data_IF_461180372852
#
_entry.id   IF_461180372852
#
_cell.length_a   1.000
_cell.length_b   1.000
_cell.length_c   1.000
_cell.angle_alpha   90.00
_cell.angle_beta   90.00
_cell.angle_gamma   90.00
#
_symmetry.space_group_name_H-M   'P 1'
#
loop_
_entity.id
_entity.type
_entity.pdbx_description
1 polymer ?
#
# COMPACT_ATOMS: atom_id res chain seq x y z
N UNK A 1 -52.63 -0.53 -9.25
CA UNK A 1 -51.87 -0.33 -10.52
C UNK A 1 -50.86 -1.06 -11.05
N UNK A 2 -51.35 -2.15 -11.34
CA UNK A 2 -51.39 -2.65 -12.78
C UNK A 2 -49.83 -3.08 -13.65
N UNK A 3 -49.62 -4.43 -13.55
CA UNK A 3 -49.35 -4.74 -14.77
C UNK A 3 -48.41 -4.32 -15.91
N UNK A 4 -47.64 -5.01 -16.89
CA UNK A 4 -47.63 -6.46 -17.18
C UNK A 4 -46.58 -7.07 -17.63
N UNK A 5 -46.37 -8.61 -17.63
CA UNK A 5 -46.89 -9.58 -18.80
C UNK A 5 -45.75 -8.95 -19.96
N UNK A 6 -45.00 -9.85 -20.43
CA UNK A 6 -44.59 -11.36 -20.49
C UNK A 6 -44.57 -11.37 -21.58
N UNK A 7 -43.78 -11.93 -22.88
CA UNK A 7 -44.18 -12.60 -24.31
C UNK A 7 -43.19 -13.58 -24.26
N UNK A 8 -43.23 -14.94 -24.54
CA UNK A 8 -42.76 -16.15 -24.61
C UNK A 8 -43.45 -16.45 -26.06
N UNK A 9 -42.42 -16.80 -27.24
CA UNK A 9 -42.18 -17.55 -27.97
C UNK A 9 -43.50 -18.49 -28.75
N UNK A 10 -43.28 -19.43 -30.09
CA UNK A 10 -43.47 -20.21 -30.00
C UNK A 10 -42.70 -20.39 -31.63
N UNK A 11 -41.71 -21.65 -31.78
CA UNK A 11 -41.65 -22.41 -33.17
C UNK A 11 -42.63 -22.73 -33.69
N UNK A 12 -42.67 -23.25 -35.00
CA UNK A 12 -43.02 -23.50 -36.26
C UNK A 12 -42.49 -25.07 -36.74
N UNK A 13 -43.41 -25.92 -36.42
CA UNK A 13 -42.79 -26.78 -36.83
C UNK A 13 -43.71 -27.65 -38.46
N UNK A 14 -43.27 -28.45 -39.33
CA UNK A 14 -43.83 -29.49 -40.14
C UNK A 14 -45.16 -28.52 -41.15
N UNK A 15 -45.05 -29.20 -42.12
CA UNK A 15 -46.20 -29.71 -43.30
C UNK A 15 -44.82 -30.29 -44.78
N UNK A 16 -46.02 -30.75 -45.51
CA UNK A 16 -45.48 -32.08 -45.88
C UNK A 16 -45.11 -32.51 -47.06
N UNK A 17 -44.78 -33.41 -48.31
CA UNK A 17 -44.86 -34.22 -48.89
C UNK A 17 -45.57 -33.35 -50.81
N UNK A 18 -44.52 -33.70 -51.60
CA UNK A 18 -45.09 -33.95 -53.00
C UNK A 18 -43.79 -34.99 -53.17
N UNK A 19 -44.02 -36.19 -53.60
CA UNK A 19 -43.37 -37.28 -54.32
C UNK A 19 -43.89 -37.13 -55.73
N UNK A 20 -42.83 -36.83 -56.42
CA UNK A 20 -42.43 -37.21 -58.28
C UNK A 20 -41.91 -38.00 -58.66
N UNK A 21 -42.29 -39.89 -59.03
CA UNK A 21 -41.47 -40.76 -59.81
C UNK A 21 -41.19 -40.02 -61.37
N UNK A 22 -40.12 -39.72 -61.52
CA UNK A 22 -39.60 -40.62 -63.01
C UNK A 22 -38.23 -41.19 -63.62
N UNK A 23 -38.54 -42.39 -64.14
CA UNK A 23 -38.01 -43.38 -64.13
C UNK A 23 -36.75 -42.66 -65.28
N UNK A 24 -35.61 -43.34 -64.40
CA UNK A 24 -34.45 -44.60 -65.88
C UNK A 24 -33.16 -43.33 -66.06
N UNK A 25 -32.50 -44.11 -66.41
CA UNK A 25 -31.02 -44.56 -67.35
C UNK A 25 -29.80 -43.55 -66.46
N UNK A 26 -28.93 -44.27 -66.03
CA UNK A 26 -27.37 -44.08 -65.66
C UNK A 26 -26.57 -45.37 -64.53
N UNK A 27 -26.73 -46.16 -65.41
CA UNK A 27 -26.11 -47.41 -64.45
C UNK A 27 -24.53 -47.39 -65.10
N UNK A 28 -23.92 -46.20 -65.47
CA UNK A 28 -22.25 -46.12 -65.92
C UNK A 28 -21.99 -45.25 -65.41
N UNK A 29 -22.00 -44.06 -64.79
CA UNK A 29 -21.93 -42.66 -63.96
C UNK A 29 -21.32 -42.89 -62.71
N UNK A 30 -21.87 -44.12 -62.00
CA UNK A 30 -21.33 -44.11 -60.13
C UNK A 30 -20.31 -45.15 -59.85
N UNK A 31 -19.65 -45.52 -60.67
CA UNK A 31 -17.96 -46.13 -60.24
C UNK A 31 -17.23 -45.01 -60.40
N UNK A 32 -17.30 -44.20 -60.78
CA UNK A 32 -16.23 -43.01 -61.19
C UNK A 32 -16.34 -42.06 -60.16
N UNK A 33 -17.51 -41.59 -59.21
CA UNK A 33 -18.02 -41.12 -58.35
C UNK A 33 -17.40 -41.18 -57.52
N UNK A 34 -17.85 -42.61 -56.56
CA UNK A 34 -17.67 -43.42 -55.22
C UNK A 34 -15.87 -43.55 -55.21
N UNK A 35 -15.43 -43.26 -56.00
CA UNK A 35 -14.15 -43.50 -56.15
C UNK A 35 -13.30 -42.10 -55.63
N UNK A 36 -13.72 -41.12 -56.09
CA UNK A 36 -13.56 -39.79 -56.15
C UNK A 36 -13.67 -39.00 -54.45
N UNK A 37 -15.33 -39.63 -53.69
CA UNK A 37 -15.41 -39.84 -52.60
C UNK A 37 -14.82 -39.96 -51.20
N UNK A 38 -14.41 -41.38 -51.79
CA UNK A 38 -13.70 -41.95 -50.53
C UNK A 38 -12.33 -41.39 -50.73
N UNK A 39 -11.35 -41.21 -51.71
CA UNK A 39 -10.47 -40.16 -52.06
C UNK A 39 -10.36 -38.89 -51.24
N UNK A 40 -11.68 -37.96 -51.27
CA UNK A 40 -11.87 -36.62 -50.68
C UNK A 40 -12.12 -37.06 -48.92
N UNK A 41 -12.56 -38.56 -48.09
CA UNK A 41 -13.54 -37.96 -47.09
C UNK A 41 -11.77 -38.97 -46.64
N UNK A 42 -11.04 -39.75 -47.40
CA UNK A 42 -10.01 -40.29 -46.48
C UNK A 42 -8.51 -39.01 -46.54
N UNK A 43 -8.69 -38.07 -47.22
CA UNK A 43 -8.12 -36.71 -47.54
C UNK A 43 -8.11 -35.99 -46.11
N UNK A 44 -9.67 -36.25 -46.13
CA UNK A 44 -10.44 -35.30 -44.89
C UNK A 44 -10.25 -35.38 -43.53
N UNK A 45 -10.14 -37.13 -43.63
CA UNK A 45 -9.30 -37.90 -42.08
C UNK A 45 -8.29 -37.56 -42.05
N UNK A 46 -7.58 -37.49 -42.66
CA UNK A 46 -5.85 -37.40 -42.46
C UNK A 46 -5.24 -36.01 -42.06
N UNK A 47 -6.23 -35.11 -42.78
CA UNK A 47 -5.96 -33.47 -42.62
C UNK A 47 -6.59 -33.04 -41.30
N UNK A 48 -7.85 -34.03 -40.66
CA UNK A 48 -8.41 -33.93 -39.39
C UNK A 48 -7.28 -34.49 -38.44
N UNK A 49 -6.65 -35.44 -39.08
CA UNK A 49 -5.46 -36.78 -37.97
C UNK A 49 -4.37 -35.76 -37.28
N UNK A 50 -3.55 -34.90 -38.29
CA UNK A 50 -3.06 -33.91 -37.94
C UNK A 50 -2.91 -32.84 -37.34
N UNK A 51 -4.35 -32.15 -37.32
CA UNK A 51 -5.19 -31.26 -36.85
C UNK A 51 -4.87 -31.53 -35.26
N UNK A 52 -5.78 -32.84 -35.11
CA UNK A 52 -5.59 -33.23 -33.81
C UNK A 52 -4.05 -33.42 -32.77
N UNK A 53 -3.05 -34.27 -33.19
CA UNK A 53 -2.18 -34.37 -33.08
C UNK A 53 -1.30 -33.53 -32.72
N UNK A 54 -1.80 -32.32 -33.65
CA UNK A 54 -1.05 -31.18 -33.45
C UNK A 54 -1.46 -30.21 -32.11
N UNK A 55 -2.66 -30.49 -31.68
CA UNK A 55 -3.53 -29.56 -30.35
C UNK A 55 -3.32 -30.67 -28.96
N UNK A 56 -2.94 -32.21 -29.43
CA UNK A 56 -2.86 -32.80 -28.24
C UNK A 56 -0.98 -32.93 -27.78
N UNK A 57 -0.26 -32.65 -29.37
CA UNK A 57 0.61 -31.94 -28.89
C UNK A 57 1.11 -30.49 -28.65
N UNK A 58 0.18 -29.73 -28.45
CA UNK A 58 0.38 -28.15 -28.52
C UNK A 58 -0.09 -28.46 -26.71
N UNK A 59 -1.28 -29.31 -26.13
CA UNK A 59 -1.45 -29.42 -24.78
C UNK A 59 -0.93 -29.49 -24.06
N UNK A 60 0.25 -30.92 -24.57
CA UNK A 60 1.11 -31.79 -23.84
C UNK A 60 2.65 -30.72 -23.56
N UNK A 61 2.69 -29.78 -24.67
CA UNK A 61 3.70 -28.93 -24.80
C UNK A 61 3.57 -27.81 -23.95
N UNK A 62 2.01 -27.38 -23.61
CA UNK A 62 1.81 -26.39 -22.47
C UNK A 62 1.75 -26.64 -21.19
N UNK A 63 1.54 -27.77 -21.13
CA UNK A 63 1.52 -28.25 -19.52
C UNK A 63 2.98 -28.76 -19.24
N UNK A 64 3.82 -28.83 -20.22
CA UNK A 64 5.39 -28.66 -20.04
C UNK A 64 5.63 -27.06 -20.09
N UNK A 65 5.58 -26.19 -20.04
CA UNK A 65 5.80 -25.26 -20.12
C UNK A 65 4.96 -24.11 -18.81
N UNK A 66 4.67 -24.77 -18.03
CA UNK A 66 3.87 -24.19 -17.19
C UNK A 66 5.42 -23.52 -16.43
N UNK A 67 4.80 -21.76 -16.56
CA UNK A 67 6.07 -21.35 -16.06
C UNK A 67 6.21 -21.50 -13.90
N UNK A 68 7.90 -22.13 -14.52
CA UNK A 68 8.07 -22.49 -12.57
C UNK A 68 7.09 -21.54 -11.51
N UNK A 69 7.05 -20.37 -11.44
CA UNK A 69 7.27 -19.03 -10.78
C UNK A 69 5.28 -19.36 -10.56
N UNK A 70 4.20 -20.10 -11.61
CA UNK A 70 3.16 -19.85 -11.32
C UNK A 70 3.01 -21.17 -10.16
N UNK A 71 4.08 -21.71 -10.15
CA UNK A 71 3.69 -23.20 -8.85
C UNK A 71 4.22 -22.62 -7.40
N UNK A 72 4.93 -21.53 -7.46
CA UNK A 72 5.34 -20.51 -6.37
C UNK A 72 3.65 -20.57 -5.36
N UNK A 73 3.55 -19.99 -4.04
CA UNK A 73 2.37 -19.40 -3.63
C UNK A 73 2.76 -18.04 -3.92
N UNK A 74 1.81 -16.91 -3.30
CA UNK A 74 1.84 -15.50 -4.23
C UNK A 74 2.71 -15.03 -3.27
N UNK A 75 3.01 -15.26 -1.73
CA UNK A 75 4.21 -14.93 -0.98
C UNK A 75 5.37 -15.32 -1.22
N UNK A 76 5.72 -16.30 -1.53
CA UNK A 76 6.93 -16.92 -2.73
C UNK A 76 6.80 -15.70 -3.66
N UNK A 77 6.43 -15.44 -4.57
CA UNK A 77 6.45 -14.83 -5.70
C UNK A 77 6.80 -13.43 -5.54
N UNK A 78 5.74 -12.82 -3.90
CA UNK A 78 5.93 -11.63 -3.39
C UNK A 78 7.64 -11.52 -3.02
N UNK A 79 8.27 -12.48 -2.29
CA UNK A 79 9.60 -12.54 -1.69
C UNK A 79 10.58 -12.30 -3.36
N UNK A 80 9.99 -13.03 -4.12
CA UNK A 80 11.20 -13.12 -5.40
C UNK A 80 11.29 -11.69 -5.96
N UNK A 81 10.13 -10.84 -6.03
CA UNK A 81 10.25 -9.69 -6.80
C UNK A 81 10.41 -8.85 -5.39
N UNK A 82 11.03 -9.04 -3.94
CA UNK A 82 11.42 -8.22 -3.38
C UNK A 82 12.80 -8.00 -3.40
N UNK A 83 13.46 -9.67 -3.16
CA UNK A 83 14.91 -9.82 -3.28
C UNK A 83 15.41 -8.83 -4.88
N UNK A 84 14.90 -9.15 -6.09
CA UNK A 84 15.22 -8.83 -7.40
C UNK A 84 15.00 -7.02 -7.40
N UNK A 85 14.27 -6.54 -6.71
CA UNK A 85 14.34 -4.95 -6.10
C UNK A 85 14.48 -4.68 -5.44
N UNK A 86 15.38 -5.52 -4.54
CA UNK A 86 16.65 -5.15 -3.26
C UNK A 86 17.82 -5.01 -4.23
N UNK A 87 18.19 -5.55 -4.85
CA UNK A 87 19.52 -5.98 -5.11
C UNK A 87 19.21 -4.56 -6.65
N UNK A 88 18.63 -4.30 -7.00
CA UNK A 88 18.52 -3.00 -7.87
C UNK A 88 18.68 -1.90 -7.05
N UNK A 89 17.62 -1.75 -5.71
CA UNK A 89 17.76 -0.89 -4.77
C UNK A 89 19.15 -0.22 -4.64
N UNK A 90 19.84 -1.36 -4.41
CA UNK A 90 21.78 -1.52 -4.06
C UNK A 90 22.50 -0.93 -5.26
N UNK A 91 22.45 -1.73 -6.21
CA UNK A 91 23.06 -1.41 -7.43
C UNK A 91 23.11 0.01 -7.35
N UNK A 92 21.54 0.19 -7.87
CA UNK A 92 21.35 2.13 -8.56
C UNK A 92 21.66 2.82 -7.36
N UNK A 93 22.04 4.07 -7.13
CA UNK A 93 22.55 4.89 -6.68
C UNK A 93 21.74 5.89 -6.51
N UNK A 94 20.62 6.07 -7.78
CA UNK A 94 19.44 7.01 -8.07
C UNK A 94 17.95 6.53 -7.71
N UNK A 95 18.31 5.11 -7.79
CA UNK A 95 16.84 4.28 -6.51
C UNK A 95 16.91 4.41 -5.39
N UNK A 96 15.70 4.73 -4.51
CA UNK A 96 15.27 4.76 -3.29
C UNK A 96 13.99 4.32 -3.38
N UNK A 97 13.54 4.04 -2.06
CA UNK A 97 11.88 4.22 -1.58
C UNK A 97 11.87 5.00 0.00
N UNK A 98 10.46 5.69 -0.47
CA UNK A 98 9.93 6.65 0.37
C UNK A 98 8.62 6.32 1.10
N UNK A 99 8.68 6.34 2.83
CA UNK A 99 7.67 6.35 2.97
C UNK A 99 6.68 7.58 2.54
N UNK A 100 5.45 7.42 2.15
CA UNK A 100 4.46 8.94 1.69
C UNK A 100 3.22 8.63 2.27
N UNK A 101 3.11 9.87 2.77
CA UNK A 101 1.47 9.97 3.31
C UNK A 101 0.93 10.69 2.03
N UNK A 102 -0.66 9.99 1.31
CA UNK A 102 -0.40 9.88 0.10
C UNK A 102 -1.56 11.44 -0.34
N UNK A 103 -1.21 11.93 -1.33
CA UNK A 103 -2.43 13.04 -1.18
C UNK A 103 -3.68 12.64 -1.77
N UNK A 104 -3.46 11.56 -2.60
CA UNK A 104 -4.18 10.85 -3.88
C UNK A 104 -4.67 9.26 -3.47
N UNK A 105 -5.64 8.75 -3.22
CA UNK A 105 -6.24 7.38 -3.18
C UNK A 105 -6.12 6.45 -4.30
N UNK A 106 -5.59 7.08 -5.58
CA UNK A 106 -5.86 6.45 -6.66
C UNK A 106 -4.28 5.85 -7.18
N UNK A 107 -3.50 5.25 -6.53
CA UNK A 107 -2.51 4.46 -6.90
C UNK A 107 -2.76 3.53 -6.52
N UNK A 108 -2.56 1.99 -7.28
CA UNK A 108 -2.49 0.77 -6.98
C UNK A 108 -1.09 0.14 -6.79
N UNK A 109 -0.68 -1.06 -5.61
CA UNK A 109 0.21 -1.48 -5.74
C UNK A 109 0.21 -2.63 -6.60
N UNK A 110 2.22 -2.17 -6.74
CA UNK A 110 2.53 -2.68 -8.00
C UNK A 110 3.28 -4.57 -7.67
N UNK A 111 2.81 -4.79 -6.57
CA UNK A 111 2.32 -6.62 -6.15
C UNK A 111 0.98 -7.09 -6.89
N UNK A 112 0.47 -6.69 -7.64
CA UNK A 112 -0.04 -6.85 -8.87
C UNK A 112 -1.22 -8.32 -7.94
N UNK A 113 -0.71 -9.24 -8.64
CA UNK A 113 -1.64 -10.28 -8.06
C UNK A 113 -0.83 -11.26 -6.61
N UNK A 114 -0.01 -10.73 -6.30
CA UNK A 114 0.82 -11.14 -5.08
C UNK A 114 0.40 -10.15 -4.04
N UNK A 115 -0.63 -8.67 -4.24
CA UNK A 115 -1.22 -8.34 -3.35
C UNK A 115 -1.56 -8.86 -2.27
N UNK A 116 -0.95 -8.77 -1.06
CA UNK A 116 -1.84 -9.50 0.09
C UNK A 116 -3.25 -9.33 0.36
N UNK A 117 -3.17 -7.88 0.21
CA UNK A 117 -5.01 -6.96 0.26
C UNK A 117 -6.15 -7.24 -1.09
N UNK A 118 -5.49 -7.86 -2.28
CA UNK A 118 -6.25 -8.84 -3.33
C UNK A 118 -6.18 -10.01 -2.81
N UNK A 119 -5.73 -10.57 -2.31
CA UNK A 119 -5.58 -12.39 -1.86
C UNK A 119 -6.60 -12.29 -0.83
N UNK A 120 -6.89 -11.35 0.33
CA UNK A 120 -8.06 -11.35 1.27
C UNK A 120 -8.90 -10.86 1.01
N UNK A 121 -9.31 -11.16 -0.27
CA UNK A 121 -10.85 -11.05 -0.99
C UNK A 121 -11.71 -9.70 -1.39
N UNK A 122 -11.02 -8.70 -1.73
CA UNK A 122 -11.04 -7.30 -1.94
C UNK A 122 -10.90 -7.42 -3.25
N UNK A 123 -11.76 -7.14 -4.37
CA UNK A 123 -11.72 -6.82 -5.84
C UNK A 123 -11.09 -5.92 -6.00
N UNK A 124 -10.97 -4.86 -4.98
CA UNK A 124 -10.41 -3.42 -5.53
C UNK A 124 -9.19 -3.40 -4.70
N UNK A 125 -9.03 -4.47 -3.66
CA UNK A 125 -7.66 -4.30 -2.50
C UNK A 125 -6.56 -4.48 -3.37
N UNK A 126 -6.11 -3.99 -4.68
CA UNK A 126 -4.69 -3.31 -5.58
C UNK A 126 -4.85 -1.88 -4.78
N UNK A 127 -5.85 -1.01 -4.80
CA UNK A 127 -5.91 0.18 -4.53
C UNK A 127 -5.38 0.80 -3.29
N UNK A 128 -4.76 1.26 -3.31
CA UNK A 128 -3.82 1.98 -1.87
C UNK A 128 -4.73 2.76 -1.60
N UNK A 129 -5.64 2.82 -0.46
CA UNK A 129 -6.97 3.44 0.36
C UNK A 129 -6.33 3.49 1.95
N UNK A 130 -4.87 3.59 1.88
CA UNK A 130 -4.22 3.39 3.70
C UNK A 130 -3.65 4.90 3.39
N UNK A 131 -3.64 5.41 4.91
CA UNK A 131 -2.76 6.78 4.99
C UNK A 131 -1.44 6.21 4.91
N UNK A 132 -0.86 5.64 4.72
CA UNK A 132 1.03 5.59 4.75
C UNK A 132 0.86 4.26 3.24
N UNK A 133 1.40 4.84 2.49
CA UNK A 133 2.52 4.08 1.26
C UNK A 133 3.92 4.37 1.27
N UNK A 134 4.20 2.82 0.54
CA UNK A 134 5.77 2.89 0.00
C UNK A 134 5.79 3.32 -1.58
N UNK A 135 6.56 4.55 -1.54
CA UNK A 135 6.93 4.75 -3.60
C UNK A 135 8.54 4.44 -3.27
N UNK A 136 8.71 3.62 -4.51
CA UNK A 136 9.68 3.43 -5.40
C UNK A 136 9.51 4.59 -6.19
N UNK A 137 11.04 5.34 -6.38
CA UNK A 137 11.27 6.04 -7.23
C UNK A 137 12.84 5.52 -8.19
N UNK A 138 12.29 5.04 -9.58
CA UNK A 138 13.22 4.70 -10.34
C UNK A 138 14.12 5.86 -10.66
N UNK A 139 15.14 5.22 -11.57
CA UNK A 139 16.52 6.11 -11.72
C UNK A 139 15.72 6.85 -13.42
N UNK A 140 16.10 7.92 -13.53
CA UNK A 140 15.90 9.00 -14.50
C UNK A 140 15.49 8.63 -15.99
N UNK A 141 16.08 7.96 -15.91
CA UNK A 141 16.63 7.45 -17.39
C UNK A 141 15.72 5.94 -17.86
N UNK A 142 15.32 4.85 -16.45
CA UNK A 142 14.64 3.77 -16.53
C UNK A 142 13.65 3.46 -15.78
N UNK A 143 12.64 3.92 -16.83
CA UNK A 143 11.23 3.81 -16.57
C UNK A 143 11.24 2.34 -16.33
N UNK A 144 11.28 1.81 -15.05
CA UNK A 144 10.75 0.37 -14.67
C UNK A 144 9.63 0.01 -15.31
N UNK A 145 9.06 -1.01 -15.93
CA UNK A 145 7.39 -1.39 -16.29
C UNK A 145 6.61 0.17 -16.84
N UNK A 146 7.52 1.24 -17.65
CA UNK A 146 7.03 2.48 -18.04
C UNK A 146 5.77 3.86 -16.93
N UNK A 147 6.81 3.58 -15.86
CA UNK A 147 6.78 4.13 -14.89
C UNK A 147 7.90 4.49 -14.03
N UNK A 148 7.95 5.83 -13.52
CA UNK A 148 9.25 6.60 -12.64
C UNK A 148 8.87 6.13 -11.09
N UNK A 149 7.37 5.73 -11.40
CA UNK A 149 7.48 5.58 -9.71
C UNK A 149 6.48 4.31 -9.43
N UNK A 150 6.92 3.43 -8.50
CA UNK A 150 5.75 2.27 -8.29
C UNK A 150 4.81 2.58 -6.77
N UNK A 151 4.27 2.19 -6.47
CA UNK A 151 3.40 2.37 -4.82
C UNK A 151 3.15 0.76 -5.11
N UNK A 152 3.26 0.70 -3.22
CA UNK A 152 3.19 -0.40 -2.32
C UNK A 152 2.57 -0.32 -1.35
N UNK A 153 1.30 -0.94 -0.73
CA UNK A 153 1.38 -1.62 0.47
C UNK A 153 2.42 -1.21 1.12
N UNK A 154 1.94 -0.45 2.57
CA UNK A 154 3.45 -1.14 3.24
C UNK A 154 4.46 -2.29 3.97
N UNK A 155 2.83 -2.71 4.12
CA UNK A 155 2.36 -4.01 4.68
C UNK A 155 3.13 -5.07 3.20
N UNK A 156 2.22 -5.12 1.86
CA UNK A 156 3.29 -5.70 0.74
C UNK A 156 4.77 -5.69 0.57
N UNK A 157 5.22 -4.62 0.67
CA UNK A 157 6.50 -3.88 0.77
C UNK A 157 7.36 -4.41 1.75
N UNK A 158 6.82 -4.32 3.56
CA UNK A 158 7.71 -4.91 4.39
C UNK A 158 7.61 -6.29 4.67
N UNK A 159 6.36 -7.00 3.66
CA UNK A 159 6.90 -8.54 3.20
C UNK A 159 7.75 -9.14 2.38
N UNK A 160 8.08 -8.26 1.36
CA UNK A 160 8.90 -8.82 0.03
C UNK A 160 10.38 -7.82 0.51
N UNK A 161 10.06 -6.79 1.47
CA UNK A 161 11.99 -6.62 1.89
C UNK A 161 11.73 -6.28 3.14
N UNK A 162 12.84 -6.52 4.14
CA UNK A 162 12.91 -6.39 5.56
C UNK A 162 13.22 -4.37 5.41
N UNK A 163 12.53 -3.88 5.91
CA UNK A 163 12.95 -2.51 5.92
C UNK A 163 14.11 -1.83 6.78
N UNK A 164 14.36 -2.85 7.93
CA UNK A 164 15.58 -2.78 8.68
C UNK A 164 16.83 -3.26 7.95
N UNK A 165 16.80 -3.39 6.69
CA UNK A 165 17.92 -3.88 6.10
C UNK A 165 18.36 -2.70 4.70
N UNK A 166 17.30 -2.15 4.58
CA UNK A 166 17.83 -1.02 4.28
C UNK A 166 18.35 0.17 4.56
N UNK A 167 20.04 0.73 3.42
CA UNK A 167 20.57 1.76 4.25
C UNK A 167 19.59 2.90 4.19
N UNK A 168 19.65 3.80 5.30
CA UNK A 168 18.85 4.91 5.44
C UNK A 168 18.84 5.78 4.20
N UNK A 169 19.73 5.94 2.89
CA UNK A 169 19.68 6.44 1.75
C UNK A 169 18.80 5.72 1.03
N UNK A 170 17.87 4.40 1.10
CA UNK A 170 17.10 3.64 0.55
C UNK A 170 16.10 3.95 0.87
N UNK A 171 15.79 3.42 1.82
CA UNK A 171 14.62 3.80 2.54
C UNK A 171 14.55 5.31 3.57
N UNK A 172 13.99 6.32 3.11
CA UNK A 172 13.49 7.54 3.81
C UNK A 172 12.04 7.89 3.88
N UNK A 173 12.23 8.68 4.73
CA UNK A 173 10.70 9.64 4.82
C UNK A 173 10.28 10.64 3.31
N UNK A 174 9.33 10.84 3.11
CA UNK A 174 8.63 11.90 2.23
C UNK A 174 8.45 13.08 3.04
N UNK A 175 9.72 13.99 2.45
CA UNK A 175 9.84 15.21 3.43
C UNK A 175 9.01 15.92 3.03
N UNK A 176 7.87 16.29 1.69
CA UNK A 176 7.35 16.94 1.22
C UNK A 176 5.77 17.16 2.18
N UNK A 177 5.33 16.23 3.20
CA UNK A 177 4.46 15.80 4.35
C UNK A 177 4.18 16.96 4.85
N UNK A 178 5.82 17.49 5.60
CA UNK A 178 6.53 18.26 7.03
C UNK A 178 5.69 17.81 8.21
N UNK A 179 4.48 16.80 8.72
CA UNK A 179 3.72 16.34 9.28
C UNK A 179 3.95 14.72 9.49
N UNK A 180 5.30 14.46 10.60
CA UNK A 180 5.27 12.95 10.44
C UNK A 180 5.37 12.84 11.85
N UNK A 181 4.52 12.07 12.65
CA UNK A 181 4.54 11.62 13.98
C UNK A 181 5.64 11.21 14.69
N UNK A 182 5.76 11.86 16.16
CA UNK A 182 7.20 11.38 16.27
C UNK A 182 7.81 9.71 15.98
N UNK A 183 6.44 9.02 16.68
CA UNK A 183 6.60 7.40 16.56
C UNK A 183 7.31 6.71 15.11
N UNK A 184 7.10 7.40 13.94
CA UNK A 184 7.63 7.28 12.62
C UNK A 184 8.99 8.17 12.73
N UNK A 185 9.25 9.34 13.12
CA UNK A 185 10.37 9.73 13.14
C UNK A 185 11.47 8.83 13.59
N UNK A 186 11.01 8.47 15.05
CA UNK A 186 12.16 7.31 15.69
C UNK A 186 12.37 6.06 15.24
N UNK A 187 11.13 5.86 14.62
CA UNK A 187 11.17 4.44 14.22
C UNK A 187 12.38 4.52 12.72
N UNK A 188 12.22 5.57 11.75
CA UNK A 188 13.40 5.99 10.87
C UNK A 188 14.64 6.15 11.48
N UNK A 189 15.16 7.29 12.61
CA UNK A 189 15.98 7.51 13.31
C UNK A 189 17.00 6.32 13.94
N UNK A 190 16.28 5.02 14.11
CA UNK A 190 16.44 4.31 15.01
C UNK A 190 16.79 2.71 14.09
N UNK A 191 16.55 2.72 12.60
CA UNK A 191 15.74 1.92 12.00
C UNK A 191 15.44 0.68 12.23
N UNK A 192 13.85 0.93 13.22
CA UNK A 192 12.91 -0.31 13.54
C UNK A 192 13.30 -0.15 14.95
N UNK A 193 14.78 -0.27 15.83
CA UNK A 193 14.56 -0.37 17.07
C UNK A 193 14.40 0.18 18.05
N UNK A 194 13.08 0.41 18.44
CA UNK A 194 12.11 1.22 19.22
C UNK A 194 11.27 0.33 19.43
N UNK A 195 10.58 1.25 20.85
CA UNK A 195 9.73 0.48 21.88
C UNK A 195 8.29 1.64 21.63
N UNK A 196 7.43 1.47 20.86
CA UNK A 196 6.36 2.27 20.40
C UNK A 196 5.51 2.41 21.76
N UNK A 197 5.49 1.54 23.03
CA UNK A 197 4.82 1.58 24.18
C UNK A 197 5.75 2.77 24.87
N UNK A 198 6.86 2.89 25.20
CA UNK A 198 8.16 4.17 25.45
C UNK A 198 7.45 5.36 25.01
N UNK A 199 7.76 5.10 23.78
CA UNK A 199 7.53 6.73 23.36
C UNK A 199 6.14 7.33 23.18
N UNK A 200 4.81 5.88 23.18
CA UNK A 200 3.73 6.05 23.63
C UNK A 200 3.46 6.88 24.65
N UNK A 201 4.26 6.59 25.93
CA UNK A 201 3.72 7.07 27.22
C UNK A 201 5.02 8.26 27.64
N UNK A 202 5.64 8.98 26.68
CA UNK A 202 6.68 10.07 26.40
C UNK A 202 5.04 11.28 26.10
N UNK A 203 4.40 10.88 24.92
CA UNK A 203 3.85 11.63 24.49
C UNK A 203 2.36 12.17 25.05
N UNK A 204 1.79 11.40 26.01
CA UNK A 204 1.05 11.48 26.79
C UNK A 204 1.81 12.34 28.13
N UNK A 205 2.86 12.36 28.77
CA UNK A 205 3.72 13.02 29.71
C UNK A 205 3.67 13.73 28.87
N UNK A 206 3.92 14.44 27.72
CA UNK A 206 4.28 15.94 27.27
C UNK A 206 2.58 16.36 26.82
N UNK A 207 1.70 16.13 26.41
CA UNK A 207 0.36 16.38 26.49
C UNK A 207 -0.12 17.03 27.90
N UNK A 208 -0.13 16.22 29.07
CA UNK A 208 -0.04 16.45 30.30
C UNK A 208 0.27 17.52 31.07
N UNK A 209 2.06 17.47 30.33
CA UNK A 209 2.81 18.84 30.95
C UNK A 209 2.56 20.03 30.28
N UNK A 210 1.89 19.99 28.77
CA UNK A 210 1.46 21.08 28.48
C UNK A 210 0.18 21.94 28.46
N UNK A 211 -0.65 21.10 29.55
CA UNK A 211 -2.07 21.50 29.71
C UNK A 211 -1.63 21.82 30.99
N UNK A 212 -0.86 20.90 31.84
CA UNK A 212 -0.18 22.02 33.14
C UNK A 212 0.82 23.06 33.00
N UNK A 213 1.57 23.37 32.26
CA UNK A 213 2.36 24.33 32.01
C UNK A 213 1.30 25.92 31.60
N UNK A 214 0.20 25.30 30.49
CA UNK A 214 -1.23 26.39 30.13
C UNK A 214 -1.31 26.71 30.75
N UNK A 215 -2.22 25.74 31.98
CA UNK A 215 -2.55 26.11 33.01
C UNK A 215 -1.76 27.14 34.07
N UNK A 216 -0.58 26.76 34.20
CA UNK A 216 0.34 27.73 34.85
C UNK A 216 0.10 28.67 34.30
N UNK A 217 0.63 28.99 33.31
CA UNK A 217 1.32 30.42 32.56
C UNK A 217 0.29 31.39 32.76
N UNK A 218 -1.46 31.09 32.67
CA UNK A 218 -2.54 31.55 33.16
C UNK A 218 -2.97 31.72 34.85
N UNK A 219 -2.35 30.95 35.62
CA UNK A 219 -2.24 31.43 36.74
C UNK A 219 -1.23 32.30 37.13
N UNK A 220 0.04 32.65 36.51
CA UNK A 220 1.12 33.56 36.39
C UNK A 220 0.71 34.60 35.92
N UNK A 221 0.26 35.14 34.93
CA UNK A 221 -0.59 35.93 34.29
C UNK A 221 -1.30 36.84 35.69
N UNK A 222 -2.50 35.83 35.77
CA UNK A 222 -3.30 36.48 36.41
C UNK A 222 -2.38 36.99 38.21
N UNK A 223 -1.66 36.55 38.40
CA UNK A 223 -1.30 36.32 39.78
C UNK A 223 0.16 37.74 39.71
N UNK A 224 0.28 37.89 38.38
CA UNK A 224 1.11 39.54 37.99
C UNK A 224 0.53 40.51 37.84
N UNK A 225 -0.46 40.26 37.16
CA UNK A 225 -1.41 41.35 36.94
C UNK A 225 -2.00 41.94 38.37
N UNK A 226 -2.52 41.16 39.29
CA UNK A 226 -2.97 41.31 40.72
C UNK A 226 -1.60 41.83 42.04
N UNK A 227 -0.62 41.28 41.19
CA UNK A 227 0.74 42.08 41.71
C UNK A 227 1.06 43.25 41.39
N UNK A 228 0.68 43.68 39.99
CA UNK A 228 0.84 44.87 39.20
C UNK A 228 -0.04 46.02 40.13
N UNK A 229 -1.75 45.65 40.29
CA UNK A 229 -2.55 46.55 40.83
C UNK A 229 -2.15 46.80 42.53
N UNK A 230 -1.37 46.06 42.78
CA UNK A 230 -1.24 46.31 44.80
C UNK A 230 0.79 46.69 44.58
N UNK A 231 0.65 47.96 44.08
CA UNK A 231 2.12 48.27 44.44
C UNK A 231 2.78 48.53 45.97
N UNK A 232 1.75 48.46 46.92
CA UNK A 232 2.46 48.95 48.38
C UNK A 232 3.00 47.16 49.26
N UNK A 233 3.00 46.31 48.42
CA UNK A 233 3.15 44.76 48.82
C UNK A 233 4.84 45.28 48.83
N UNK A 234 5.95 44.89 50.35
CA UNK A 234 6.95 44.64 50.17
C UNK A 234 7.58 43.78 49.38
N UNK A 235 9.19 43.95 48.92
CA UNK A 235 9.61 43.28 47.92
C UNK A 235 9.67 41.64 48.57
N UNK A 236 10.11 41.30 49.73
CA UNK A 236 9.84 40.30 50.53
C UNK A 236 9.08 39.45 50.61
N UNK A 237 7.52 39.73 50.11
CA UNK A 237 6.53 39.37 50.05
C UNK A 237 6.42 39.16 48.51
N UNK A 238 7.29 39.56 47.51
CA UNK A 238 6.15 39.12 46.26
C UNK A 238 7.41 37.95 46.14
N UNK A 239 8.31 37.78 46.84
CA UNK A 239 9.30 36.36 46.10
C UNK A 239 9.06 34.51 46.40
N UNK A 240 8.03 34.74 47.76
CA UNK A 240 7.25 33.89 48.07
C UNK A 240 6.30 33.23 47.95
N UNK A 241 5.74 33.95 46.24
CA UNK A 241 4.13 33.89 46.20
C UNK A 241 4.51 33.45 43.81
N UNK A 242 5.85 33.31 43.36
CA UNK A 242 5.79 32.85 41.91
C UNK A 242 5.88 31.02 41.83
N UNK A 243 4.75 30.58 41.82
CA UNK A 243 4.34 29.41 41.35
C UNK A 243 5.63 28.69 40.75
N UNK A 244 6.51 27.78 41.05
CA UNK A 244 7.47 26.95 39.81
C UNK A 244 6.64 26.93 39.01
N UNK A 245 7.37 25.96 37.74
CA UNK A 245 6.80 26.06 36.62
C UNK A 245 6.38 24.47 36.89
N UNK A 246 5.98 23.75 35.60
CA UNK A 246 5.74 22.40 35.64
C UNK A 246 7.20 22.02 35.43
N UNK A 247 7.73 20.70 35.37
CA UNK A 247 8.97 20.24 35.20
C UNK A 247 8.88 19.27 33.46
N UNK A 248 9.22 20.00 32.53
CA UNK A 248 9.66 19.43 31.52
C UNK A 248 9.62 17.70 31.33
N UNK A 249 8.86 17.03 30.43
CA UNK A 249 9.29 15.35 30.50
C UNK A 249 10.94 15.35 29.65
N UNK A 250 11.68 14.88 30.19
CA UNK A 250 12.91 14.32 29.56
C UNK A 250 12.75 13.59 28.04
N UNK A 251 13.61 13.95 27.15
CA UNK A 251 13.41 12.92 26.38
C UNK A 251 14.34 11.45 26.66
N UNK A 252 15.05 11.48 27.43
CA UNK A 252 15.71 10.11 27.80
C UNK A 252 14.50 8.96 28.36
N UNK A 253 13.39 9.57 28.87
CA UNK A 253 12.23 8.87 28.69
C UNK A 253 11.44 7.69 28.00
N UNK A 254 11.80 7.94 26.36
CA UNK A 254 11.78 6.75 25.45
C UNK A 254 13.02 6.33 24.69
N UNK A 255 13.80 6.62 25.79
CA UNK A 255 15.61 5.56 24.56
C UNK A 255 15.11 4.16 24.70
N UNK A 256 15.33 3.54 23.39
CA UNK A 256 15.35 2.75 22.59
C UNK A 256 17.01 1.77 22.96
N UNK A 257 16.08 -0.23 23.24
CA UNK A 257 17.51 -0.47 23.22
C UNK A 257 17.80 -1.33 22.02
N UNK A 258 18.82 -1.61 21.66
CA UNK A 258 18.82 -2.69 20.69
C UNK A 258 18.14 -3.83 20.46
N UNK A 259 17.20 -4.50 21.54
CA UNK A 259 16.61 -5.91 21.60
C UNK A 259 15.41 -5.07 21.15
N UNK A 260 14.46 -3.99 20.89
CA UNK A 260 12.79 -3.63 21.20
C UNK A 260 12.69 -2.85 19.35
N UNK A 261 12.88 -4.18 18.79
CA UNK A 261 12.87 -4.32 17.22
C UNK A 261 11.13 -4.23 16.92
N UNK A 262 10.69 -3.39 16.52
CA UNK A 262 8.98 -3.13 15.69
C UNK A 262 9.42 -2.81 14.44
N UNK A 263 8.18 -3.64 13.92
CA UNK A 263 8.00 -3.59 12.23
C UNK A 263 7.21 -2.48 11.53
N UNK A 264 7.76 -1.76 10.63
CA UNK A 264 7.21 -0.28 10.45
C UNK A 264 5.52 -0.33 10.32
N UNK A 265 4.75 -1.33 10.25
CA UNK A 265 3.36 -1.84 9.98
C UNK A 265 2.66 -1.63 11.34
N UNK A 266 3.15 -1.89 12.73
CA UNK A 266 2.51 -1.82 14.27
C UNK A 266 3.24 -0.48 14.20
N UNK A 267 3.87 0.22 13.80
CA UNK A 267 4.00 1.66 14.58
C UNK A 267 2.90 2.53 13.53
N UNK A 268 3.04 2.40 12.13
CA UNK A 268 1.78 2.98 11.56
C UNK A 268 0.16 2.71 11.77
N UNK A 269 0.40 1.47 12.44
CA UNK A 269 -1.59 1.33 13.13
C UNK A 269 -1.65 2.23 14.47
N UNK A 270 -0.88 2.48 14.64
CA UNK A 270 -0.67 3.32 16.79
C UNK A 270 -1.39 4.23 16.28
N UNK A 271 -2.78 4.39 17.34
CA UNK A 271 -3.10 5.54 17.07
C UNK A 271 -2.10 6.86 17.33
N UNK A 272 -1.76 7.07 18.06
CA UNK A 272 -1.66 8.18 18.24
C UNK A 272 0.48 9.20 17.26
N UNK A 273 -0.07 7.85 15.76
CA UNK A 273 0.89 7.88 15.05
C UNK A 273 0.08 9.57 14.64
N UNK A 274 -1.17 9.14 14.15
CA UNK A 274 -1.99 10.67 13.59
C UNK A 274 -2.22 11.76 14.28
N UNK A 275 -2.22 11.50 15.92
CA UNK A 275 -2.38 12.54 17.04
C UNK A 275 -1.12 13.53 16.88
N UNK A 276 0.08 12.60 16.99
CA UNK A 276 1.63 13.66 16.85
C UNK A 276 1.58 14.14 15.49
N UNK A 277 1.61 14.21 14.14
CA UNK A 277 1.19 14.58 13.20
C UNK A 277 1.15 15.97 12.98
N UNK A 278 -0.27 16.33 13.77
CA UNK A 278 -0.78 17.66 13.50
C UNK A 278 -0.54 18.38 14.83
N UNK A 279 -0.07 17.77 15.86
CA UNK A 279 0.79 18.29 17.11
C UNK A 279 2.08 18.54 16.93
N UNK A 280 2.10 19.77 16.04
CA UNK A 280 4.01 20.39 15.97
C UNK A 280 4.32 20.47 16.53
N UNK A 281 3.69 21.15 18.04
CA UNK A 281 4.05 21.90 18.92
C UNK A 281 5.07 20.99 19.94
N UNK A 282 4.79 19.49 19.75
CA UNK A 282 5.60 18.28 20.76
C UNK A 282 6.62 17.95 20.08
N UNK A 283 7.00 18.50 19.25
CA UNK A 283 8.98 18.51 18.61
C UNK A 283 9.73 19.15 19.76
N UNK A 284 10.30 18.35 20.46
CA UNK A 284 12.03 18.98 21.08
C UNK A 284 12.66 20.71 20.17
N UNK A 285 12.96 20.22 19.41
CA UNK A 285 13.56 20.58 18.40
C UNK A 285 13.23 21.99 17.82
N UNK A 286 11.84 22.18 17.94
CA UNK A 286 11.35 23.17 17.50
C UNK A 286 11.49 24.57 18.71
N UNK A 287 12.59 25.83 18.28
CA UNK A 287 12.42 26.28 19.27
C UNK A 287 11.09 27.13 19.66
N UNK A 288 10.68 27.10 20.81
CA UNK A 288 9.14 27.57 20.83
C UNK A 288 9.47 29.14 20.78
N UNK A 289 8.53 28.90 19.69
CA UNK A 289 8.43 30.73 19.12
C UNK A 289 8.33 31.48 20.71
N UNK A 290 9.22 32.05 21.40
CA UNK A 290 9.57 33.15 22.06
C UNK A 290 9.06 33.69 21.74
N UNK A 291 7.47 34.28 21.68
CA UNK A 291 6.80 35.68 21.48
C UNK A 291 7.89 36.62 22.18
N UNK A 292 8.81 36.61 22.09
CA UNK A 292 10.10 38.24 22.65
C UNK A 292 8.43 39.44 22.41
N UNK A 293 7.18 39.37 22.64
CA UNK A 293 7.02 40.24 23.09
C UNK A 293 7.25 41.33 24.24
N UNK A 294 8.51 41.72 24.19
CA UNK A 294 8.89 42.83 24.97
C UNK A 294 9.06 44.37 24.40
N UNK A 295 8.06 44.80 24.23
CA UNK A 295 7.77 45.69 23.50
C UNK A 295 8.48 47.12 24.90
N UNK A 296 8.93 48.04 24.38
CA UNK A 296 8.85 49.33 24.99
C UNK A 296 8.94 49.72 26.79
#
# INVERSE_FOLDING_TARGET
MERGESSQRPVRLGGPLHVERHNTSFTASRKRHLEDDAQYLSKGAQLNHHAYCSIEEWLAKSDVERDPRQALSPLERLAEDGEVLRQKLIANSKMFATLQAPRSTRARCRASDNCIYLQALAPDGNVITSEYRICVHGAENEAWFGSKKHYYHVVCFSTMINLTDLLPSKFQMDNTCGRWGIMVEKWFEHQGRINPYKIASYIKKRQEYAEEYRSWVKDWRMLSKKQRRNRNVNKSQRANREPRPPVEPSPEDYTTNEEDVCALVDILKHSLVQITADAWWMRPDVPEIRAEGQAG
#
